data_IF_175909352406
#
_entry.id   IF_175909352406
#
_cell.length_a   1.000
_cell.length_b   1.000
_cell.length_c   1.000
_cell.angle_alpha   90.00
_cell.angle_beta   90.00
_cell.angle_gamma   90.00
#
_symmetry.space_group_name_H-M   'P 1'
#
loop_
_entity.id
_entity.type
_entity.pdbx_description
1 polymer ?
#
# COMPACT_ATOMS: atom_id res chain seq x y z
N UNK A 1 -13.31 4.70 4.46
CA UNK A 1 -13.21 5.91 5.15
C UNK A 1 -11.43 6.03 4.83
N UNK A 2 -10.71 4.68 5.06
CA UNK A 2 -8.94 4.62 5.08
C UNK A 2 -8.68 4.89 3.90
N UNK A 3 -8.82 4.35 2.93
CA UNK A 3 -8.71 4.30 1.65
C UNK A 3 -8.84 5.88 1.13
N UNK A 4 -9.51 6.68 1.46
CA UNK A 4 -9.72 8.16 0.71
C UNK A 4 -8.75 8.87 1.74
N UNK A 5 -8.55 8.54 3.23
CA UNK A 5 -7.65 9.51 3.75
C UNK A 5 -6.03 9.07 3.30
N UNK A 6 -5.38 7.15 2.91
CA UNK A 6 -4.22 7.01 1.84
C UNK A 6 -4.31 8.02 0.96
N UNK A 7 -5.46 8.33 0.32
CA UNK A 7 -5.55 8.68 -1.03
C UNK A 7 -5.10 10.78 -0.93
N UNK A 8 -5.78 10.97 -0.03
CA UNK A 8 -5.56 12.37 1.03
C UNK A 8 -4.49 12.63 0.97
N UNK A 9 -3.74 11.67 1.61
CA UNK A 9 -2.04 11.93 2.35
C UNK A 9 -1.10 11.76 1.01
N UNK A 10 -1.47 11.25 0.21
CA UNK A 10 -0.67 10.83 -1.21
C UNK A 10 -0.76 11.95 -1.94
N UNK A 11 -1.91 12.63 -2.54
CA UNK A 11 -2.50 13.70 -3.17
C UNK A 11 -1.37 14.85 -2.51
N UNK A 12 -1.50 14.99 -1.05
CA UNK A 12 -1.31 15.97 -0.51
C UNK A 12 0.54 15.90 -0.48
N UNK A 13 1.07 15.38 -0.76
CA UNK A 13 2.56 15.50 -1.21
C UNK A 13 3.39 16.00 -2.64
N UNK A 14 2.27 15.17 -3.31
CA UNK A 14 2.90 15.41 -4.91
C UNK A 14 2.09 17.18 -5.71
N UNK A 15 0.81 17.78 -5.16
CA UNK A 15 0.00 18.58 -5.14
C UNK A 15 0.72 19.61 -6.32
N UNK A 16 1.61 19.93 -4.93
CA UNK A 16 2.57 21.20 -5.22
C UNK A 16 3.84 21.01 -6.31
N UNK A 17 4.42 19.71 -6.89
CA UNK A 17 5.17 19.39 -7.27
C UNK A 17 5.32 18.95 -8.36
N UNK A 18 5.76 19.91 -9.72
CA UNK A 18 5.76 20.05 -11.39
C UNK A 18 5.34 18.41 -12.20
N UNK A 19 6.82 17.65 -11.32
CA UNK A 19 7.08 16.58 -12.00
C UNK A 19 5.99 15.51 -11.29
N UNK A 20 4.92 15.68 -10.94
CA UNK A 20 3.97 14.48 -10.83
C UNK A 20 2.42 14.80 -11.44
N UNK A 21 1.94 13.95 -11.97
CA UNK A 21 0.61 13.91 -12.69
C UNK A 21 0.13 12.89 -12.25
N UNK A 22 -1.48 12.96 -11.85
CA UNK A 22 -2.33 11.72 -11.10
C UNK A 22 -2.76 11.91 -12.56
N UNK A 23 -2.75 10.60 -13.49
CA UNK A 23 -3.30 10.35 -15.33
C UNK A 23 -4.64 9.70 -14.97
N UNK A 24 -4.66 8.60 -14.25
CA UNK A 24 -5.23 7.33 -14.15
C UNK A 24 -5.83 7.52 -12.65
N UNK A 25 -7.29 6.93 -12.17
CA UNK A 25 -7.47 6.72 -11.04
C UNK A 25 -8.59 5.26 -11.39
N UNK A 26 -8.20 4.12 -10.73
CA UNK A 26 -8.46 2.67 -11.09
C UNK A 26 -9.12 2.45 -9.49
N UNK A 27 -10.46 1.97 -10.08
CA UNK A 27 -11.06 1.49 -8.27
C UNK A 27 -11.09 -0.81 -8.66
N UNK A 28 -10.50 -0.62 -7.74
CA UNK A 28 -9.96 -2.13 -7.54
C UNK A 28 -11.03 -2.96 -6.20
N UNK A 29 -11.54 -2.29 -5.48
CA UNK A 29 -12.32 -2.53 -4.36
C UNK A 29 -11.91 -3.62 -3.23
N UNK A 30 -10.08 -3.43 -3.22
CA UNK A 30 -9.23 -3.67 -2.33
C UNK A 30 -8.79 -5.44 -2.91
N UNK A 31 -9.31 -5.54 -4.11
CA UNK A 31 -9.23 -6.76 -4.72
C UNK A 31 -7.95 -7.21 -5.50
N UNK A 32 -7.11 -8.42 -5.47
CA UNK A 32 -5.91 -8.71 -6.11
C UNK A 32 -6.48 -8.86 -7.43
N UNK A 33 -7.56 -9.96 -8.07
CA UNK A 33 -7.97 -10.06 -8.97
C UNK A 33 -8.77 -8.87 -9.92
N UNK A 34 -9.31 -8.12 -9.20
CA UNK A 34 -9.91 -6.51 -9.97
C UNK A 34 -8.87 -5.83 -10.53
N UNK A 35 -7.93 -5.38 -9.48
CA UNK A 35 -6.54 -4.84 -9.86
C UNK A 35 -5.93 -5.58 -11.01
N UNK A 36 -5.76 -6.54 -10.91
CA UNK A 36 -4.78 -7.41 -12.23
C UNK A 36 -5.82 -7.05 -13.10
N UNK A 37 -6.64 -7.48 -13.55
CA UNK A 37 -7.90 -6.71 -14.59
C UNK A 37 -7.90 -5.39 -14.75
N UNK A 38 -8.23 -4.73 -14.02
CA UNK A 38 -8.21 -3.00 -14.36
C UNK A 38 -6.89 -2.52 -15.06
N UNK A 39 -5.49 -2.85 -14.45
CA UNK A 39 -3.90 -2.63 -14.45
C UNK A 39 -3.54 -2.98 -16.13
N UNK A 40 -4.14 -4.31 -16.09
CA UNK A 40 -3.77 -5.02 -17.33
C UNK A 40 -4.60 -4.60 -18.44
N UNK A 41 -5.76 -4.14 -18.36
CA UNK A 41 -6.50 -3.44 -19.57
C UNK A 41 -5.71 -2.38 -19.97
N UNK A 42 -5.64 -1.38 -18.67
CA UNK A 42 -5.36 -0.42 -18.73
C UNK A 42 -3.63 -0.23 -19.57
N UNK A 43 -2.69 -1.03 -18.85
CA UNK A 43 -1.81 -0.94 -19.59
C UNK A 43 -1.55 -1.77 -20.91
N UNK A 44 -2.30 -2.48 -21.80
CA UNK A 44 -2.13 -2.32 -22.92
C UNK A 44 -2.32 -1.86 -23.77
N UNK A 45 -3.14 -0.81 -23.88
CA UNK A 45 -3.28 0.66 -24.01
C UNK A 45 -1.95 1.03 -24.65
N UNK A 46 -1.28 1.91 -23.60
CA UNK A 46 -0.37 2.34 -23.48
C UNK A 46 0.80 2.18 -22.47
N UNK A 47 1.08 1.37 -22.45
CA UNK A 47 2.16 1.06 -21.23
C UNK A 47 3.26 2.47 -20.59
N UNK A 48 3.49 2.86 -21.91
CA UNK A 48 5.20 3.81 -21.07
C UNK A 48 3.91 5.31 -21.13
N UNK A 49 2.82 5.74 -20.97
CA UNK A 49 2.07 6.58 -20.17
C UNK A 49 2.22 6.83 -18.36
N UNK A 50 2.85 5.61 -18.15
CA UNK A 50 3.02 5.34 -16.41
C UNK A 50 4.39 4.91 -16.39
N UNK A 51 5.11 6.22 -14.99
CA UNK A 51 5.94 5.73 -14.71
C UNK A 51 6.00 5.00 -12.56
N UNK A 52 4.69 5.31 -12.46
CA UNK A 52 4.12 4.83 -10.78
C UNK A 52 2.86 4.58 -10.76
N UNK A 53 2.86 3.13 -9.84
CA UNK A 53 1.44 3.13 -9.68
C UNK A 53 1.16 3.07 -8.15
N UNK A 54 0.34 4.27 -7.30
CA UNK A 54 0.66 4.06 -6.21
C UNK A 54 -0.91 3.33 -5.85
N UNK A 55 -0.84 1.99 -5.20
CA UNK A 55 -1.69 1.51 -4.62
C UNK A 55 -2.47 1.93 -3.09
N UNK A 56 -3.45 2.00 -2.88
CA UNK A 56 -3.97 2.59 -1.60
C UNK A 56 -4.27 1.39 -0.78
N UNK A 57 -3.75 -0.01 -0.95
CA UNK A 57 -3.25 -1.40 -0.53
C UNK A 57 -2.92 -1.76 -1.12
N UNK A 58 -2.35 -3.15 -0.47
CA UNK A 58 -1.19 -4.06 -1.10
C UNK A 58 -1.73 -5.16 -1.51
N UNK A 59 -3.10 -5.41 -1.51
CA UNK A 59 -3.77 -6.28 -2.56
C UNK A 59 -3.77 -5.66 -3.82
N UNK A 60 -4.19 -4.59 -3.97
CA UNK A 60 -4.52 -3.67 -5.28
C UNK A 60 -2.88 -3.90 -5.72
N UNK A 61 -1.81 -3.53 -4.85
CA UNK A 61 -0.63 -3.62 -5.92
C UNK A 61 0.01 -4.83 -5.82
N UNK A 62 -0.52 -5.84 -5.44
CA UNK A 62 0.24 -7.47 -5.77
C UNK A 62 -1.02 -7.31 -7.19
N UNK A 63 -1.89 -7.28 -7.37
CA UNK A 63 -2.31 -6.92 -8.65
C UNK A 63 -2.12 -6.67 -10.10
N UNK A 64 -1.43 -5.31 -9.33
CA UNK A 64 -0.86 -4.30 -10.38
C UNK A 64 0.62 -5.30 -10.70
N UNK A 65 0.79 -5.94 -9.70
CA UNK A 65 2.43 -6.60 -9.94
C UNK A 65 2.22 -7.25 -10.95
N UNK A 66 1.42 -8.16 -10.31
CA UNK A 66 0.80 -9.82 -11.33
C UNK A 66 0.59 -9.30 -12.76
N UNK A 67 -0.37 -7.89 -13.22
CA UNK A 67 -0.48 -7.43 -14.39
C UNK A 67 0.39 -7.16 -15.14
N UNK A 68 1.85 -6.50 -14.52
CA UNK A 68 3.13 -6.25 -15.10
C UNK A 68 3.78 -7.54 -15.56
N UNK A 69 4.15 -9.01 -14.63
CA UNK A 69 4.92 -9.42 -15.08
C UNK A 69 3.83 -10.17 -16.27
N UNK A 70 2.30 -10.34 -16.46
CA UNK A 70 1.64 -10.99 -17.24
C UNK A 70 2.25 -9.99 -18.78
N UNK A 71 2.62 -9.04 -18.66
CA UNK A 71 2.80 -7.99 -20.07
C UNK A 71 4.53 -7.97 -20.03
N UNK A 72 5.28 -8.97 -19.04
CA UNK A 72 6.61 -8.50 -19.41
C UNK A 72 7.15 -7.03 -19.38
N UNK A 73 6.20 -6.22 -18.44
CA UNK A 73 6.58 -4.69 -18.06
C UNK A 73 7.71 -4.70 -17.11
N UNK A 74 8.77 -5.60 -17.00
CA UNK A 74 9.67 -5.43 -15.71
C UNK A 74 10.66 -3.70 -15.72
N UNK A 75 10.82 -3.57 -14.77
CA UNK A 75 11.88 -2.31 -14.47
C UNK A 75 11.20 -0.78 -15.11
N UNK A 76 10.11 -1.09 -15.54
CA UNK A 76 9.38 0.40 -16.14
C UNK A 76 8.92 0.70 -15.44
N UNK A 77 7.80 0.53 -14.49
CA UNK A 77 6.88 1.09 -13.83
C UNK A 77 7.04 0.44 -11.90
N UNK A 78 6.33 1.57 -11.37
CA UNK A 78 6.99 1.72 -9.78
C UNK A 78 6.21 1.45 -9.44
N UNK A 79 6.34 0.20 -8.03
CA UNK A 79 4.48 0.02 -7.67
C UNK A 79 4.88 0.08 -5.97
N UNK A 80 4.06 1.20 -5.51
CA UNK A 80 4.05 0.98 -4.05
C UNK A 80 2.73 0.83 -3.50
N UNK A 81 2.84 -0.15 -2.51
CA UNK A 81 1.38 -0.18 -1.71
C UNK A 81 1.43 -0.09 -0.39
N UNK A 82 0.57 -0.31 0.64
CA UNK A 82 -0.08 0.13 1.75
C UNK A 82 -0.38 -0.95 2.57
N UNK A 83 0.07 -1.21 3.57
CA UNK A 83 -0.24 -2.28 4.64
C UNK A 83 0.91 -3.18 5.09
N UNK A 84 1.78 -3.04 4.38
CA UNK A 84 2.88 -4.03 4.81
C UNK A 84 2.88 -5.96 4.63
N UNK A 85 1.85 -5.89 4.04
CA UNK A 85 1.10 -7.71 3.69
C UNK A 85 2.42 -8.56 3.58
N UNK A 86 2.31 -9.86 3.92
CA UNK A 86 3.10 -10.96 3.57
C UNK A 86 3.44 -11.03 2.07
N UNK A 87 2.67 -10.57 1.11
CA UNK A 87 2.57 -11.19 -0.14
C UNK A 87 3.08 -10.06 -0.67
N UNK A 88 2.90 -8.37 -0.27
CA UNK A 88 4.07 -7.44 -0.65
C UNK A 88 5.12 -7.14 -0.19
N UNK A 89 5.69 -7.84 0.82
CA UNK A 89 6.79 -8.08 1.60
C UNK A 89 7.78 -8.79 0.74
N UNK A 90 6.85 -10.74 0.15
CA UNK A 90 7.80 -11.26 -0.73
C UNK A 90 8.12 -10.55 -1.93
N UNK A 91 7.45 -9.84 -2.81
CA UNK A 91 7.41 -9.30 -3.55
C UNK A 91 8.80 -8.00 -3.86
N UNK A 92 8.83 -6.96 -2.51
CA UNK A 92 9.81 -6.52 -2.34
C UNK A 92 11.41 -7.43 -2.54
N UNK A 93 11.09 -8.83 -2.18
CA UNK A 93 12.71 -9.42 -2.16
C UNK A 93 12.79 -10.00 -3.85
N UNK A 94 11.56 -10.31 -4.50
CA UNK A 94 11.59 -10.71 -5.64
C UNK A 94 11.46 -9.95 -6.85
N UNK A 95 10.63 -8.92 -6.86
CA UNK A 95 9.89 -8.39 -8.08
C UNK A 95 10.48 -7.30 -7.91
N UNK A 96 11.01 -6.49 -9.45
CA UNK A 96 11.69 -5.38 -10.09
C UNK A 96 11.14 -4.14 -9.42
N UNK A 97 9.64 -4.15 -9.74
CA UNK A 97 9.02 -3.49 -10.12
C UNK A 97 8.41 -2.99 -8.32
N UNK A 98 8.31 -3.77 -7.42
CA UNK A 98 8.24 -3.79 -6.33
C UNK A 98 8.76 -2.60 -5.52
N UNK A 99 8.53 -1.54 -5.50
CA UNK A 99 9.65 -0.61 -4.46
C UNK A 99 9.09 -0.50 -2.76
N UNK A 100 7.86 0.07 -2.49
CA UNK A 100 7.79 -0.06 -0.99
C UNK A 100 6.26 -0.97 -0.73
N UNK A 101 6.21 -0.73 0.49
CA UNK A 101 4.49 -0.67 0.87
C UNK A 101 4.98 -0.06 2.44
N UNK A 102 4.01 0.86 2.88
CA UNK A 102 3.46 1.56 4.57
C UNK A 102 2.77 0.24 5.46
N UNK A 103 3.78 -0.57 6.03
CA UNK A 103 3.61 -1.38 6.86
C UNK A 103 2.70 -0.96 7.86
N UNK A 104 1.45 -1.23 8.47
CA UNK A 104 0.48 -1.31 9.94
C UNK A 104 1.21 -2.33 10.75
N UNK A 105 0.51 -2.76 11.99
CA UNK A 105 0.66 -3.34 12.86
C UNK A 105 -0.95 -3.78 13.55
N UNK A 106 -1.45 -4.88 13.12
CA UNK A 106 -2.68 -4.95 12.90
C UNK A 106 -2.73 -5.50 14.84
N UNK A 107 -1.42 -6.17 14.96
CA UNK A 107 -1.22 -6.51 16.15
C UNK A 107 -1.95 -5.71 17.30
N UNK A 108 -0.90 -4.34 17.01
CA UNK A 108 -0.63 -3.16 17.72
C UNK A 108 -2.25 -2.82 17.50
N UNK A 109 -2.88 -2.69 17.26
CA UNK A 109 -3.73 -2.29 16.68
C UNK A 109 -5.26 -2.79 17.83
N UNK A 110 -5.12 -4.10 17.51
CA UNK A 110 -6.29 -5.03 18.44
C UNK A 110 -5.49 -4.31 20.02
N UNK A 111 -3.91 -4.88 19.97
CA UNK A 111 -3.72 -4.46 21.56
C UNK A 111 -4.09 -3.24 22.12
N UNK A 112 -4.14 -1.96 21.61
CA UNK A 112 -3.89 -0.53 21.60
C UNK A 112 -6.00 -0.73 21.92
N UNK A 113 -6.28 -1.28 20.64
CA UNK A 113 -7.95 -1.36 20.90
C UNK A 113 -8.89 -1.26 22.19
N UNK A 114 -8.30 -2.81 22.34
CA UNK A 114 -9.04 -3.63 23.86
C UNK A 114 -8.32 -2.67 25.17
N UNK A 115 -7.11 -2.30 24.87
CA UNK A 115 -6.70 -1.11 26.21
C UNK A 115 -7.76 0.05 26.55
N UNK A 116 -7.93 1.20 25.24
CA UNK A 116 -8.77 1.71 25.45
C UNK A 116 -10.11 1.50 25.30
N UNK A 117 -10.57 0.24 25.24
CA UNK A 117 -12.27 -0.27 25.77
C UNK A 117 -12.20 -0.13 27.12
N UNK A 118 -10.65 -1.32 27.87
CA UNK A 118 -10.81 -1.33 29.39
C UNK A 118 -10.24 0.22 29.91
N UNK A 119 -9.71 0.80 29.33
CA UNK A 119 -9.96 2.23 30.39
C UNK A 119 -11.27 2.70 30.56
N UNK A 120 -12.06 2.72 29.42
CA UNK A 120 -13.68 3.49 28.80
C UNK A 120 -14.47 3.03 30.30
N UNK A 121 -14.38 0.89 29.96
CA UNK A 121 -15.33 0.26 30.84
C UNK A 121 -14.69 0.96 32.50
N UNK A 122 -13.75 1.27 32.82
CA UNK A 122 -13.12 1.71 34.29
C UNK A 122 -12.93 2.66 34.31
N UNK A 123 -14.10 3.50 33.55
CA UNK A 123 -14.44 5.07 33.52
C UNK A 123 -13.45 6.34 33.78
N UNK A 124 -12.33 5.68 32.98
CA UNK A 124 -10.98 6.71 32.63
C UNK A 124 -11.17 7.40 31.62
N UNK A 125 -10.67 8.35 31.43
CA UNK A 125 -10.72 9.37 30.16
C UNK A 125 -9.51 8.76 29.21
N UNK A 126 -10.02 8.66 28.27
CA UNK A 126 -9.16 8.25 26.78
C UNK A 126 -9.04 9.31 25.87
N UNK A 127 -8.06 9.29 25.05
CA UNK A 127 -7.48 10.49 23.87
C UNK A 127 -8.95 10.12 22.92
N UNK A 128 -9.55 11.24 22.52
CA UNK A 128 -9.91 11.26 21.04
C UNK A 128 -9.47 10.50 20.40
N UNK A 129 -8.40 10.68 20.04
CA UNK A 129 -7.15 10.17 18.90
C UNK A 129 -6.37 9.44 19.42
N UNK A 130 -6.22 7.64 18.86
CA UNK A 130 -5.01 7.12 19.52
C UNK A 130 -4.44 6.38 18.28
N UNK A 131 -3.45 6.95 18.22
CA UNK A 131 -2.40 6.64 16.83
C UNK A 131 -1.50 5.41 16.72
N UNK A 132 -1.27 4.25 16.47
CA UNK A 132 -0.40 3.34 16.02
C UNK A 132 0.93 3.90 14.71
N UNK A 133 1.87 3.86 15.17
CA UNK A 133 3.26 4.18 14.28
C UNK A 133 2.89 3.35 13.20
N UNK A 134 3.19 3.57 11.97
CA UNK A 134 3.29 2.86 10.41
C UNK A 134 4.97 2.57 10.42
N UNK A 135 5.00 2.20 9.29
CA UNK A 135 6.74 1.51 9.15
C UNK A 135 6.93 1.98 7.30
N UNK A 136 7.63 2.46 7.35
CA UNK A 136 7.95 2.24 5.66
C UNK A 136 9.25 1.48 4.94
N UNK A 137 8.09 -0.24 4.17
CA UNK A 137 9.20 -1.44 3.84
C UNK A 137 9.74 -0.76 2.66
N UNK A 138 10.81 -1.24 2.43
CA UNK A 138 11.54 -1.17 0.90
C UNK A 138 11.90 -2.22 0.51
N UNK A 139 12.99 -2.02 -0.31
CA UNK A 139 14.15 -3.15 -0.64
C UNK A 139 15.30 -3.01 0.03
N UNK A 140 15.53 -1.66 0.74
CA UNK A 140 16.57 -1.89 1.46
C UNK A 140 16.67 -1.83 2.51
N UNK A 141 15.63 -1.90 3.42
CA UNK A 141 15.51 -2.54 4.60
C UNK A 141 14.42 -3.73 4.92
N UNK A 142 13.99 -4.42 4.08
CA UNK A 142 13.06 -5.40 3.92
C UNK A 142 13.89 -6.66 4.60
N UNK A 143 14.87 -7.15 4.83
CA UNK A 143 15.49 -7.46 5.33
C UNK A 143 15.86 -8.09 6.90
N UNK A 144 15.54 -6.17 7.50
CA UNK A 144 15.28 -6.19 8.79
C UNK A 144 14.12 -6.28 9.60
N UNK A 145 13.62 -6.85 8.69
CA UNK A 145 11.72 -7.21 8.93
C UNK A 145 11.26 -8.55 8.74
N UNK A 146 10.45 -9.53 9.79
CA UNK A 146 9.79 -10.45 9.44
C UNK A 146 9.05 -10.27 8.30
N UNK A 147 9.39 -11.17 7.55
CA UNK A 147 8.73 -11.51 5.77
C UNK A 147 7.48 -12.31 6.28
N UNK A 148 7.31 -12.95 6.94
CA UNK A 148 6.13 -14.27 6.92
C UNK A 148 5.23 -13.57 7.82
N UNK A 149 5.01 -12.36 8.65
CA UNK A 149 4.35 -11.94 9.75
C UNK A 149 4.07 -10.62 9.63
N UNK A 150 3.30 -10.35 10.25
CA UNK A 150 2.87 -8.50 10.90
C UNK A 150 3.39 -8.00 11.50
N UNK A 151 4.03 -6.69 11.13
CA UNK A 151 4.89 -5.82 12.19
C UNK A 151 4.15 -5.39 12.98
#
# INVERSE_FOLDING_TARGET
LSVKERYRGFVSEIKDNPNYQITENLETLGQTDVALKNVQELLKVDPDKFDIIMAMDDQSAVGALAAMDALNLHNKIMVYGIDGSTNMKHLLLSNPNAQATVAQSPIKLGQKSIQVCYKLVKGKKVSKDVVVPVFLLTKKNINDYDVSGWQ
#
